data_IF_772476968726
#
_entry.id   IF_772476968726
#
_cell.length_a   1.000
_cell.length_b   1.000
_cell.length_c   1.000
_cell.angle_alpha   90.00
_cell.angle_beta   90.00
_cell.angle_gamma   90.00
#
_symmetry.space_group_name_H-M   'P 1'
#
loop_
_entity.id
_entity.type
_entity.pdbx_description
1 polymer ?
#
# COMPACT_ATOMS: atom_id res chain seq x y z
N UNK A 1 -44.51 -31.39 2.21
CA UNK A 1 -43.74 -31.44 0.77
C UNK A 1 -43.81 -29.54 0.82
N UNK A 2 -42.44 -28.67 0.96
CA UNK A 2 -42.28 -27.45 0.64
C UNK A 2 -40.74 -27.21 0.49
N UNK A 3 -40.03 -27.34 -0.88
CA UNK A 3 -39.16 -27.48 -1.47
C UNK A 3 -38.18 -26.94 -1.74
N UNK A 4 -36.84 -26.11 -0.74
CA UNK A 4 -36.11 -25.47 -0.36
C UNK A 4 -35.91 -24.80 -2.10
N UNK A 5 -35.48 -23.56 -2.33
CA UNK A 5 -34.98 -22.83 -3.26
C UNK A 5 -33.80 -22.05 -2.76
N UNK A 6 -32.70 -23.08 -2.68
CA UNK A 6 -31.52 -22.18 -2.75
C UNK A 6 -31.20 -21.54 -3.65
N UNK A 7 -30.96 -20.18 -3.72
CA UNK A 7 -30.75 -19.18 -5.07
C UNK A 7 -29.16 -19.41 -5.18
N UNK A 8 -28.88 -20.47 -5.90
CA UNK A 8 -27.52 -20.42 -6.40
C UNK A 8 -26.96 -18.99 -7.32
N UNK A 9 -26.44 -17.91 -6.88
CA UNK A 9 -25.37 -16.65 -7.15
C UNK A 9 -24.74 -17.74 -8.07
N UNK A 10 -24.89 -17.72 -9.36
CA UNK A 10 -23.92 -17.81 -11.09
C UNK A 10 -22.71 -17.22 -10.75
N UNK A 11 -21.38 -17.12 -10.93
CA UNK A 11 -20.66 -16.39 -11.29
C UNK A 11 -20.69 -15.52 -12.90
N UNK A 12 -20.83 -14.78 -12.84
CA UNK A 12 -20.99 -13.70 -14.12
C UNK A 12 -19.87 -14.35 -15.00
N UNK A 13 -20.02 -15.31 -16.09
CA UNK A 13 -18.85 -15.55 -16.56
C UNK A 13 -18.96 -14.42 -17.99
N UNK A 14 -17.74 -13.89 -17.99
CA UNK A 14 -17.20 -12.66 -18.71
C UNK A 14 -16.62 -13.42 -20.14
N UNK A 15 -17.38 -13.47 -20.85
CA UNK A 15 -17.85 -14.42 -22.70
C UNK A 15 -16.88 -13.07 -23.01
N UNK A 16 -15.68 -12.84 -22.90
CA UNK A 16 -14.78 -12.11 -23.41
C UNK A 16 -14.04 -12.71 -24.56
N UNK A 17 -14.52 -12.96 -25.50
CA UNK A 17 -13.91 -14.04 -27.05
C UNK A 17 -12.78 -13.32 -27.29
N UNK A 18 -11.22 -12.87 -27.10
CA UNK A 18 -10.03 -12.42 -27.55
C UNK A 18 -9.08 -12.28 -26.32
N UNK A 19 -9.29 -12.32 -25.07
CA UNK A 19 -8.48 -11.98 -23.86
C UNK A 19 -8.20 -13.18 -23.43
N UNK A 20 -7.00 -13.31 -22.72
CA UNK A 20 -6.60 -14.46 -21.88
C UNK A 20 -7.08 -14.50 -21.02
N UNK A 21 -7.39 -15.87 -20.23
CA UNK A 21 -8.35 -15.48 -18.89
C UNK A 21 -7.10 -15.29 -17.71
N UNK A 22 -7.67 -14.64 -16.93
CA UNK A 22 -6.95 -14.83 -15.73
C UNK A 22 -5.90 -15.61 -14.94
N UNK A 23 -6.47 -17.07 -14.82
CA UNK A 23 -6.00 -17.60 -14.60
C UNK A 23 -4.37 -17.94 -15.36
N UNK A 24 -4.16 -18.48 -17.01
CA UNK A 24 -3.27 -18.11 -17.81
C UNK A 24 -2.03 -17.06 -17.56
N UNK A 25 -2.63 -15.94 -17.39
CA UNK A 25 -2.37 -14.48 -16.98
C UNK A 25 -1.18 -14.75 -16.09
N UNK A 26 -2.14 -15.12 -14.68
CA UNK A 26 -1.33 -15.35 -13.93
C UNK A 26 -0.30 -16.27 -13.93
N UNK A 27 -0.37 -17.56 -14.12
CA UNK A 27 0.13 -18.72 -14.50
C UNK A 27 2.16 -18.57 -15.35
N UNK A 28 1.20 -17.67 -16.43
CA UNK A 28 2.15 -17.11 -17.68
C UNK A 28 3.20 -16.67 -17.22
N UNK A 29 3.98 -16.83 -18.01
CA UNK A 29 5.50 -15.85 -17.91
C UNK A 29 5.40 -14.36 -18.40
N UNK A 30 5.72 -13.28 -17.60
CA UNK A 30 5.78 -11.53 -17.70
C UNK A 30 7.60 -10.97 -17.87
N UNK A 31 7.45 -10.38 -19.16
CA UNK A 31 8.73 -9.61 -19.60
C UNK A 31 8.52 -8.38 -20.82
N UNK A 32 9.57 -7.45 -20.43
CA UNK A 32 9.68 -6.65 -21.02
C UNK A 32 8.59 -6.22 -22.05
N UNK A 33 9.19 -7.69 -23.14
CA UNK A 33 8.30 -6.81 -24.41
C UNK A 33 6.18 -7.67 -24.13
N UNK A 34 6.08 -7.91 -23.11
CA UNK A 34 4.63 -8.43 -23.26
C UNK A 34 3.87 -7.67 -22.16
N UNK A 35 4.25 -7.43 -20.96
CA UNK A 35 4.17 -6.58 -19.88
C UNK A 35 2.85 -5.54 -20.13
N UNK A 36 2.90 -5.12 -21.17
CA UNK A 36 1.60 -4.10 -21.42
C UNK A 36 0.73 -4.72 -22.08
N UNK A 37 0.82 -5.52 -22.44
CA UNK A 37 -0.04 -5.98 -22.74
C UNK A 37 -1.17 -6.93 -21.56
N UNK A 38 -0.26 -7.65 -20.87
CA UNK A 38 -0.34 -8.26 -19.74
C UNK A 38 -1.15 -7.66 -18.51
N UNK A 39 -0.87 -6.16 -18.53
CA UNK A 39 -1.48 -5.48 -17.73
C UNK A 39 -2.79 -4.97 -18.27
N UNK A 40 -2.52 -4.75 -19.44
CA UNK A 40 -4.03 -4.19 -20.24
C UNK A 40 -5.06 -5.51 -20.05
N UNK A 41 -4.48 -6.69 -20.65
CA UNK A 41 -5.29 -7.72 -20.41
C UNK A 41 -6.58 -8.02 -18.88
N UNK A 42 -5.34 -7.76 -17.87
CA UNK A 42 -5.38 -7.70 -16.36
C UNK A 42 -6.41 -6.32 -16.07
N UNK A 43 -6.20 -5.75 -16.90
CA UNK A 43 -7.27 -3.97 -16.35
C UNK A 43 -8.93 -4.69 -16.69
N UNK A 44 -8.95 -5.01 -18.21
CA UNK A 44 -10.07 -5.69 -17.95
C UNK A 44 -11.24 -6.50 -16.71
N UNK A 45 -10.39 -7.16 -16.25
CA UNK A 45 -10.58 -8.09 -15.12
C UNK A 45 -11.04 -7.28 -13.84
N UNK A 46 -10.26 -5.84 -13.50
CA UNK A 46 -9.70 -5.22 -12.37
C UNK A 46 -10.82 -4.28 -12.66
N UNK A 47 -11.23 -3.98 -13.53
CA UNK A 47 -11.99 -3.00 -14.28
C UNK A 47 -13.90 -3.40 -13.18
N UNK A 48 -13.62 -4.63 -12.97
CA UNK A 48 -15.09 -5.01 -12.37
C UNK A 48 -15.27 -4.21 -10.41
N UNK A 49 -14.09 -3.95 -10.07
CA UNK A 49 -14.42 -3.48 -9.06
C UNK A 49 -14.70 -3.63 -7.66
N UNK A 50 -15.89 -3.55 -7.55
CA UNK A 50 -17.01 -3.74 -6.38
C UNK A 50 -16.93 -5.45 -6.41
N UNK A 51 -17.06 -5.87 -7.90
CA UNK A 51 -17.73 -7.24 -7.94
C UNK A 51 -16.24 -8.09 -8.16
N UNK A 52 -15.30 -7.55 -7.76
CA UNK A 52 -13.87 -8.40 -7.90
C UNK A 52 -14.15 -9.65 -6.99
N UNK A 53 -14.27 -10.82 -7.24
CA UNK A 53 -14.07 -12.14 -6.03
C UNK A 53 -12.35 -11.96 -5.65
N UNK A 54 -12.11 -12.64 -4.32
CA UNK A 54 -10.88 -13.29 -3.68
C UNK A 54 -10.01 -14.08 -4.59
N UNK A 55 -10.80 -14.99 -5.47
CA UNK A 55 -9.73 -15.66 -6.10
C UNK A 55 -8.81 -14.78 -7.80
N UNK A 56 -10.14 -13.68 -7.76
CA UNK A 56 -9.83 -12.65 -8.69
C UNK A 56 -8.66 -11.79 -8.52
N UNK A 57 -8.85 -11.33 -7.25
CA UNK A 57 -8.05 -10.21 -6.58
C UNK A 57 -6.48 -11.43 -6.51
N UNK A 58 -6.71 -11.94 -5.72
CA UNK A 58 -6.03 -13.10 -6.01
C UNK A 58 -4.45 -13.15 -6.91
N UNK A 59 -5.40 -13.33 -8.43
CA UNK A 59 -4.64 -13.63 -9.42
C UNK A 59 -4.26 -12.39 -10.43
N UNK A 60 -5.13 -11.04 -9.61
CA UNK A 60 -4.36 -10.15 -10.69
C UNK A 60 -3.43 -10.00 -9.57
N UNK A 61 -3.41 -9.81 -8.65
CA UNK A 61 -2.30 -9.88 -7.32
C UNK A 61 -0.91 -10.10 -7.68
N UNK A 62 -1.03 -11.38 -8.55
CA UNK A 62 0.16 -12.42 -8.29
C UNK A 62 0.51 -11.66 -9.94
N UNK A 63 -0.04 -11.42 -10.82
CA UNK A 63 0.52 -10.88 -11.96
C UNK A 63 1.07 -9.60 -11.95
N UNK A 64 0.46 -8.43 -11.02
CA UNK A 64 0.87 -7.14 -10.64
C UNK A 64 2.37 -7.25 -9.92
N UNK A 65 2.61 -8.76 -8.87
CA UNK A 65 4.26 -8.73 -8.63
C UNK A 65 4.60 -9.07 -9.74
N UNK A 66 4.31 -9.88 -10.46
CA UNK A 66 5.25 -10.48 -11.32
C UNK A 66 5.92 -9.45 -12.38
N UNK A 67 4.54 -7.95 -12.45
CA UNK A 67 4.95 -7.09 -13.60
C UNK A 67 5.96 -6.00 -13.02
N UNK A 68 6.05 -5.80 -11.74
CA UNK A 68 6.51 -4.85 -10.73
C UNK A 68 7.76 -5.26 -10.25
N UNK A 69 8.56 -6.32 -10.73
CA UNK A 69 9.33 -6.50 -10.62
C UNK A 69 10.69 -7.16 -11.54
N UNK A 70 9.93 -6.84 -13.11
CA UNK A 70 10.77 -6.35 -13.80
C UNK A 70 11.81 -5.27 -14.01
N UNK A 71 13.18 -5.01 -14.12
CA UNK A 71 13.84 -3.82 -14.10
C UNK A 71 13.69 -3.08 -15.64
N UNK A 72 13.27 -1.83 -15.21
CA UNK A 72 13.63 -1.04 -16.56
C UNK A 72 11.77 -0.86 -16.89
N UNK A 73 11.04 -1.02 -16.60
CA UNK A 73 9.51 -0.81 -16.72
C UNK A 73 9.37 0.70 -17.16
N UNK A 74 8.49 1.00 -18.43
CA UNK A 74 8.37 2.21 -18.51
C UNK A 74 7.04 2.84 -17.67
N UNK A 75 7.18 4.07 -17.43
CA UNK A 75 6.00 4.78 -16.54
C UNK A 75 4.75 4.29 -17.27
N UNK A 76 4.43 4.47 -17.94
CA UNK A 76 3.12 3.85 -18.59
C UNK A 76 2.57 2.57 -18.12
N UNK A 77 3.69 1.90 -18.06
CA UNK A 77 3.39 0.47 -17.84
C UNK A 77 3.27 0.42 -15.75
N UNK A 78 3.67 1.30 -15.36
CA UNK A 78 3.72 1.36 -13.97
C UNK A 78 2.60 2.20 -13.33
N UNK A 79 2.25 2.94 -14.25
CA UNK A 79 0.78 3.88 -14.23
C UNK A 79 -0.05 2.62 -14.46
N UNK A 80 -0.39 1.55 -14.96
CA UNK A 80 -1.26 0.58 -15.22
C UNK A 80 -1.12 -0.27 -14.26
N UNK A 81 0.18 -0.90 -13.59
CA UNK A 81 0.18 -1.31 -11.80
C UNK A 81 -0.75 -0.52 -10.94
N UNK A 82 -0.05 0.54 -10.49
CA UNK A 82 -1.04 1.61 -9.98
C UNK A 82 -2.52 1.59 -9.80
N UNK A 83 -3.05 1.65 -11.69
CA UNK A 83 -4.39 1.30 -12.00
C UNK A 83 -5.37 -0.08 -11.37
N UNK A 84 -4.16 -1.03 -11.81
CA UNK A 84 -4.94 -2.22 -11.45
C UNK A 84 -5.13 -2.53 -9.72
N UNK A 85 -4.01 -1.95 -8.89
CA UNK A 85 -4.21 -1.33 -7.20
C UNK A 85 -5.44 -0.58 -6.80
N UNK A 86 -5.85 0.58 -7.46
CA UNK A 86 -6.69 1.61 -7.61
C UNK A 86 -7.97 0.49 -7.72
N UNK A 87 -8.04 -0.31 -8.79
CA UNK A 87 -9.31 -0.85 -9.46
C UNK A 87 -9.83 -2.10 -7.84
N UNK A 88 -8.48 -2.82 -7.65
CA UNK A 88 -8.80 -4.14 -6.27
C UNK A 88 -8.85 -2.90 -4.79
N UNK A 89 -9.01 -1.85 -4.54
CA UNK A 89 -9.59 -0.71 -3.65
C UNK A 89 -10.19 -0.61 -3.40
N UNK A 90 -11.52 -0.84 -4.65
CA UNK A 90 -12.89 -0.77 -5.21
C UNK A 90 -13.68 -1.88 -4.82
N UNK A 91 -12.55 -3.01 -4.67
CA UNK A 91 -13.29 -4.17 -4.42
C UNK A 91 -14.04 -4.07 -2.94
N UNK A 92 -15.01 -5.34 -2.47
CA UNK A 92 -15.39 -5.14 -0.72
C UNK A 92 -14.61 -5.86 0.15
N UNK A 93 -14.48 -5.42 1.04
CA UNK A 93 -13.03 -5.81 2.16
C UNK A 93 -13.21 -6.73 2.52
N UNK A 94 -14.58 -7.87 2.33
CA UNK A 94 -14.02 -9.29 2.76
C UNK A 94 -13.61 -10.04 1.84
N UNK A 95 -13.76 -9.24 0.99
CA UNK A 95 -13.24 -10.06 -0.18
C UNK A 95 -11.70 -10.09 -0.43
N UNK A 96 -11.73 -8.68 -0.54
CA UNK A 96 -9.63 -8.29 -0.44
C UNK A 96 -9.28 -9.36 0.78
N UNK A 97 -9.64 -9.43 2.67
CA UNK A 97 -9.36 -10.43 3.13
C UNK A 97 -9.31 -11.50 2.83
N UNK A 98 -10.36 -12.28 1.76
CA UNK A 98 -10.30 -13.44 1.49
C UNK A 98 -9.67 -14.28 0.42
N UNK A 99 -8.69 -13.19 0.03
CA UNK A 99 -7.96 -13.47 -0.78
C UNK A 99 -6.02 -13.60 -0.58
N UNK A 100 -6.67 -14.31 1.48
CA UNK A 100 -4.79 -14.33 1.89
C UNK A 100 -3.82 -13.19 1.63
N UNK A 101 -2.69 -13.63 1.15
CA UNK A 101 -1.69 -12.35 1.04
C UNK A 101 -1.37 -11.46 0.43
N UNK A 102 -2.78 -10.65 -0.70
CA UNK A 102 -2.90 -10.02 -1.69
C UNK A 102 -2.82 -8.72 -0.89
N UNK A 103 -2.98 -8.09 0.23
CA UNK A 103 -3.02 -7.27 1.25
C UNK A 103 -1.15 -6.85 1.33
N UNK A 104 -0.52 -7.83 1.56
CA UNK A 104 0.42 -7.64 1.79
C UNK A 104 1.70 -7.59 0.97
N UNK A 105 1.00 -8.43 -0.38
CA UNK A 105 2.06 -8.26 -1.74
C UNK A 105 1.50 -7.07 -2.40
N UNK A 106 0.58 -6.42 -2.38
CA UNK A 106 0.07 -5.20 -2.69
C UNK A 106 0.56 -4.03 -2.14
N UNK A 107 0.64 -4.21 -0.86
CA UNK A 107 1.45 -2.67 -0.29
C UNK A 107 3.32 -2.48 -0.31
N UNK A 108 3.68 -4.13 -0.14
CA UNK A 108 5.47 -4.90 -0.56
C UNK A 108 5.81 -4.41 -2.00
N UNK A 109 4.55 -4.42 -3.31
CA UNK A 109 5.61 -4.26 -4.32
C UNK A 109 5.68 -2.42 -5.21
N UNK A 110 5.22 -1.45 -3.71
CA UNK A 110 5.35 -0.25 -4.08
C UNK A 110 6.82 0.14 -4.14
N UNK A 111 7.67 -0.01 -3.25
CA UNK A 111 9.01 -0.38 -3.64
C UNK A 111 9.70 -0.81 -4.31
N UNK A 112 9.50 -1.78 -4.86
CA UNK A 112 9.85 -2.30 -6.30
C UNK A 112 9.41 -2.20 -7.35
N UNK A 113 7.90 -1.87 -7.45
CA UNK A 113 7.90 -1.04 -8.29
C UNK A 113 8.56 0.57 -9.00
N UNK A 114 8.70 1.53 -7.69
CA UNK A 114 9.80 2.66 -8.22
C UNK A 114 10.89 2.30 -8.72
N UNK A 115 11.82 1.34 -7.46
CA UNK A 115 13.03 0.81 -7.65
C UNK A 115 13.36 0.42 -9.44
N UNK A 116 12.15 -0.39 -9.95
CA UNK A 116 12.08 -0.93 -11.32
C UNK A 116 11.46 -0.18 -12.66
N UNK A 117 10.98 1.20 -12.38
CA UNK A 117 10.83 2.05 -12.94
C UNK A 117 11.67 2.60 -13.70
N UNK A 118 11.97 2.91 -15.36
CA UNK A 118 12.90 3.71 -15.36
C UNK A 118 12.44 5.44 -15.67
N UNK A 119 11.98 5.68 -14.97
CA UNK A 119 11.54 7.13 -14.86
C UNK A 119 12.01 8.07 -13.48
N UNK A 120 12.37 9.36 -13.98
CA UNK A 120 12.83 9.94 -12.44
C UNK A 120 11.80 10.29 -11.62
N UNK A 121 10.68 10.41 -12.20
CA UNK A 121 9.14 10.76 -11.49
C UNK A 121 8.35 9.87 -11.86
N UNK A 122 7.42 9.83 -11.36
CA UNK A 122 5.90 8.91 -11.37
C UNK A 122 4.87 9.34 -10.62
N UNK A 123 3.60 9.53 -11.32
CA UNK A 123 2.68 10.15 -10.63
C UNK A 123 1.07 9.55 -11.41
N UNK A 124 0.83 9.21 -10.18
CA UNK A 124 -0.59 8.45 -10.58
C UNK A 124 -2.18 9.32 -9.63
N UNK A 125 -2.31 10.08 -10.06
CA UNK A 125 -3.09 11.54 -9.51
C UNK A 125 -4.71 11.27 -10.09
N UNK A 126 -5.22 10.36 -10.81
CA UNK A 126 -6.23 10.12 -11.30
C UNK A 126 -7.39 9.30 -10.82
N UNK A 127 -6.43 8.33 -9.62
CA UNK A 127 -7.16 7.13 -8.98
C UNK A 127 -8.31 7.67 -8.24
N UNK A 128 -8.76 6.51 -8.27
CA UNK A 128 -10.58 7.19 -7.18
C UNK A 128 -10.54 6.64 -5.66
N UNK A 129 -9.32 5.82 -5.47
CA UNK A 129 -9.00 5.70 -4.12
C UNK A 129 -7.80 5.51 -3.64
N UNK A 130 -6.70 5.68 -4.88
CA UNK A 130 -5.13 5.21 -4.87
C UNK A 130 -4.62 7.31 -5.21
N UNK A 131 -3.86 7.52 -4.59
CA UNK A 131 -3.41 8.66 -5.01
C UNK A 131 -1.91 8.53 -4.39
N UNK A 132 -0.84 8.13 -6.18
CA UNK A 132 0.81 7.66 -5.99
C UNK A 132 1.51 9.32 -6.24
N UNK A 133 3.21 9.11 -5.74
CA UNK A 133 3.63 10.31 -6.48
C UNK A 133 5.09 9.24 -6.07
N UNK A 134 6.27 9.57 -6.95
CA UNK A 134 7.51 8.98 -6.60
C UNK A 134 8.39 9.69 -7.80
N UNK A 135 9.45 9.98 -6.93
CA UNK A 135 10.98 10.73 -7.69
C UNK A 135 12.18 10.34 -7.15
N UNK A 136 13.15 9.70 -8.06
CA UNK A 136 14.67 10.07 -7.66
C UNK A 136 15.26 11.41 -6.99
N UNK A 137 16.00 11.26 -5.86
CA UNK A 137 16.39 12.21 -4.86
C UNK A 137 17.81 11.99 -5.65
N UNK A 138 17.57 13.53 -5.69
CA UNK A 138 19.50 14.14 -5.70
C UNK A 138 19.83 15.17 -4.49
N UNK A 139 20.28 15.14 -3.88
CA UNK A 139 20.70 15.61 -2.88
C UNK A 139 22.11 17.09 -3.13
N UNK A 140 22.22 16.48 -4.72
CA UNK A 140 23.29 17.61 -5.33
C UNK A 140 22.64 19.22 -5.67
N UNK A 141 21.03 18.83 -5.70
CA UNK A 141 20.00 20.09 -5.54
C UNK A 141 19.12 20.26 -4.67
N UNK A 142 18.99 21.93 -4.32
CA UNK A 142 18.16 21.95 -3.15
C UNK A 142 16.70 22.11 -3.91
N UNK A 143 15.97 21.32 -3.87
CA UNK A 143 14.56 21.00 -4.37
C UNK A 143 13.36 21.13 -3.31
N UNK A 144 12.44 21.90 -3.92
CA UNK A 144 11.79 22.23 -2.69
C UNK A 144 10.49 20.98 -2.00
N UNK A 145 10.28 21.27 -1.13
CA UNK A 145 9.54 20.32 -0.39
C UNK A 145 8.52 19.89 -1.48
N UNK A 146 8.10 18.34 -1.83
CA UNK A 146 6.88 18.07 -2.34
C UNK A 146 6.14 17.59 -1.86
N UNK A 147 4.50 17.19 -1.59
CA UNK A 147 3.51 16.60 -1.38
C UNK A 147 2.58 16.24 -1.66
N UNK A 148 1.67 15.40 -1.24
CA UNK A 148 0.71 15.03 -2.18
C UNK A 148 -0.93 15.06 -1.35
N UNK A 149 -1.34 15.44 -1.79
CA UNK A 149 -2.88 16.13 -1.24
C UNK A 149 -4.11 15.04 -1.95
N UNK A 150 -5.13 14.82 -1.24
CA UNK A 150 -6.39 14.28 -1.65
C UNK A 150 -7.46 15.22 -1.64
N UNK A 151 -7.81 15.78 -2.38
CA UNK A 151 -8.92 16.76 -3.04
C UNK A 151 -10.46 16.34 -2.65
N UNK A 152 -10.18 15.03 -2.21
CA UNK A 152 -11.85 14.25 -2.60
C UNK A 152 -12.30 13.54 -4.18
N UNK A 153 -12.03 15.05 -5.16
CA UNK A 153 -11.76 14.31 -6.25
C UNK A 153 -10.78 13.45 -7.10
N UNK A 154 -9.99 14.63 -6.96
CA UNK A 154 -8.41 14.05 -7.78
C UNK A 154 -7.54 14.30 -6.52
N UNK A 155 -6.31 13.81 -6.98
CA UNK A 155 -5.12 14.03 -6.25
C UNK A 155 -3.92 15.17 -7.09
N UNK A 156 -3.45 15.51 -6.07
CA UNK A 156 -2.70 17.02 -6.51
C UNK A 156 -0.89 16.70 -6.17
N UNK A 157 -0.06 17.26 -6.82
CA UNK A 157 1.07 17.68 -6.06
C UNK A 157 1.53 18.64 -5.62
N UNK A 158 1.44 19.14 -4.27
CA UNK A 158 1.83 20.48 -3.84
C UNK A 158 3.34 20.72 -3.62
N UNK A 159 3.68 21.75 -4.57
CA UNK A 159 4.79 22.33 -3.98
C UNK A 159 5.35 23.72 -3.11
N UNK A 160 5.70 23.47 -2.19
CA UNK A 160 6.23 23.98 -1.29
C UNK A 160 5.86 23.54 -0.17
N UNK A 161 5.53 24.85 0.75
CA UNK A 161 5.40 24.75 2.00
C UNK A 161 3.65 24.10 2.73
N UNK A 162 3.33 23.32 3.50
CA UNK A 162 1.89 22.67 3.87
C UNK A 162 1.16 24.24 4.25
N UNK A 163 0.08 24.44 3.46
CA UNK A 163 -0.95 25.04 3.50
C UNK A 163 -1.36 24.58 5.29
N UNK A 164 -1.53 26.13 6.28
CA UNK A 164 -1.13 25.67 7.79
C UNK A 164 -3.08 25.36 8.07
N UNK A 165 -3.84 25.09 6.96
CA UNK A 165 -5.64 25.15 7.69
C UNK A 165 -6.30 24.71 6.50
N UNK A 166 -5.39 23.76 6.01
CA UNK A 166 -6.34 22.14 4.80
C UNK A 166 -6.69 21.36 5.51
N UNK A 167 -8.43 21.60 4.94
CA UNK A 167 -8.77 20.00 5.79
C UNK A 167 -8.64 18.48 5.05
N UNK A 168 -7.96 18.70 3.57
CA UNK A 168 -7.42 17.73 2.92
C UNK A 168 -6.77 16.53 4.03
N UNK A 169 -6.36 15.56 3.63
CA UNK A 169 -5.52 14.72 3.75
C UNK A 169 -4.37 14.98 3.23
N UNK A 170 -3.81 15.38 3.64
CA UNK A 170 -1.84 15.40 2.68
C UNK A 170 -1.16 15.50 3.83
N UNK A 171 0.43 14.33 2.49
CA UNK A 171 1.32 14.21 2.95
C UNK A 171 2.37 14.87 2.69
N UNK A 172 3.77 15.51 3.40
CA UNK A 172 4.82 15.91 2.53
C UNK A 172 6.10 15.61 3.19
N UNK A 173 7.27 15.79 2.71
CA UNK A 173 8.29 15.38 2.72
C UNK A 173 9.21 16.16 2.29
N UNK A 174 9.82 16.73 3.18
CA UNK A 174 11.54 17.69 2.65
C UNK A 174 12.58 16.87 2.51
N UNK A 175 12.84 17.29 1.08
CA UNK A 175 14.42 16.27 0.59
C UNK A 175 15.53 17.10 1.45
N UNK A 176 15.29 18.40 1.98
CA UNK A 176 16.46 19.05 2.55
C UNK A 176 16.65 18.26 3.68
N UNK A 177 15.42 17.85 4.40
CA UNK A 177 15.60 16.91 5.43
C UNK A 177 16.05 15.81 5.50
N UNK A 178 15.76 14.56 4.24
CA UNK A 178 16.26 13.60 3.83
C UNK A 178 17.67 13.69 3.45
N UNK A 179 18.32 14.38 2.58
CA UNK A 179 19.59 15.31 2.29
C UNK A 179 20.55 15.24 3.46
N UNK A 180 19.92 15.67 5.01
CA UNK A 180 20.58 16.22 5.91
C UNK A 180 21.50 14.48 6.40
N UNK A 181 20.09 14.01 6.36
CA UNK A 181 20.51 12.55 7.48
C UNK A 181 21.39 11.71 6.39
N UNK A 182 21.32 11.44 5.15
CA UNK A 182 21.33 10.68 4.04
C UNK A 182 22.22 10.89 2.53
N UNK A 183 23.13 11.01 2.78
CA UNK A 183 23.85 10.81 1.01
C UNK A 183 24.06 9.59 0.04
N UNK A 184 22.60 8.70 0.36
CA UNK A 184 22.52 7.19 -0.49
C UNK A 184 21.41 7.53 -0.29
N UNK A 185 20.46 8.43 0.01
CA UNK A 185 18.38 8.02 -0.79
C UNK A 185 18.69 8.20 -1.68
N UNK A 186 18.22 7.68 -2.69
CA UNK A 186 17.84 7.06 -4.22
C UNK A 186 16.51 7.77 -4.79
N UNK A 187 15.47 7.13 -3.89
CA UNK A 187 14.13 7.34 -4.35
C UNK A 187 13.25 7.50 -2.97
N UNK A 188 12.25 8.66 -3.23
CA UNK A 188 10.94 8.72 -2.49
C UNK A 188 9.59 8.14 -3.14
N UNK A 189 8.69 7.91 -1.95
CA UNK A 189 7.19 7.91 -3.07
C UNK A 189 6.28 7.79 -1.78
N UNK A 190 5.45 8.85 -1.88
CA UNK A 190 3.73 9.26 -0.62
C UNK A 190 2.75 8.52 -1.94
N UNK A 191 2.19 8.17 -0.69
CA UNK A 191 0.65 7.27 -1.24
C UNK A 191 0.25 8.20 -0.18
N UNK A 192 -1.30 8.06 -0.77
CA UNK A 192 -2.79 8.19 -0.04
C UNK A 192 -3.72 7.30 -0.36
N UNK A 193 -4.16 6.54 0.40
CA UNK A 193 -5.46 5.49 0.11
C UNK A 193 -6.22 5.78 0.60
N UNK A 194 -7.34 6.48 0.21
CA UNK A 194 -8.56 6.71 0.72
C UNK A 194 -9.61 5.41 1.65
N UNK A 195 -9.08 4.79 1.60
CA UNK A 195 -9.54 3.61 2.78
C UNK A 195 -8.34 2.93 2.77
N UNK A 196 -8.67 1.72 4.06
CA UNK A 196 -7.46 1.36 5.11
C UNK A 196 -7.69 -0.50 4.41
N UNK A 197 -8.54 -0.57 3.61
CA UNK A 197 -8.71 -1.72 3.57
C UNK A 197 -7.60 -2.42 3.10
N UNK A 198 -6.49 -2.68 2.20
CA UNK A 198 -4.78 -3.35 2.36
C UNK A 198 -4.22 -3.60 3.41
N UNK A 199 -4.32 -2.40 5.35
CA UNK A 199 -3.82 -2.90 5.87
C UNK A 199 -4.67 -3.57 7.25
N UNK A 200 -4.44 -4.89 6.86
CA UNK A 200 -4.97 -5.95 7.55
C UNK A 200 -3.79 -6.75 7.83
N UNK A 201 -4.18 -7.46 9.67
CA UNK A 201 -2.79 -8.09 10.08
C UNK A 201 -1.62 -7.74 10.12
N UNK A 202 -0.18 -8.11 9.83
CA UNK A 202 1.02 -7.70 10.49
C UNK A 202 1.27 -6.05 10.02
N UNK A 203 0.68 -5.57 9.12
CA UNK A 203 0.49 -4.11 8.66
C UNK A 203 -0.47 -3.68 8.99
N UNK A 204 -1.04 -4.30 10.12
CA UNK A 204 -2.16 -2.77 10.51
C UNK A 204 -1.39 -1.95 11.52
N UNK A 205 -2.16 -0.59 10.60
CA UNK A 205 -1.75 0.91 11.64
C UNK A 205 -1.39 0.32 13.47
N UNK A 206 0.03 0.66 13.48
CA UNK A 206 0.20 0.90 15.12
C UNK A 206 -0.49 2.38 15.78
N UNK A 207 -1.61 2.39 15.94
CA UNK A 207 -2.17 3.63 16.76
C UNK A 207 -1.03 4.20 17.73
N UNK A 208 -0.58 4.75 17.63
CA UNK A 208 0.09 5.53 18.42
C UNK A 208 -0.82 5.58 19.90
N UNK A 209 0.25 4.94 20.65
CA UNK A 209 -0.54 4.60 22.49
C UNK A 209 -0.78 3.16 22.57
N UNK A 210 -0.35 2.33 21.60
CA UNK A 210 -0.21 0.71 21.50
C UNK A 210 0.92 0.24 21.71
N UNK A 211 1.31 0.37 23.51
CA UNK A 211 2.69 -0.41 23.73
C UNK A 211 1.51 -2.03 23.84
N UNK A 212 2.73 -2.60 22.93
CA UNK A 212 2.82 -4.16 22.49
C UNK A 212 1.57 -4.64 23.38
N UNK A 213 0.73 -5.47 23.22
CA UNK A 213 0.19 -6.33 23.80
C UNK A 213 1.01 -7.10 24.69
N UNK A 214 0.91 -7.70 26.11
CA UNK A 214 2.20 -8.57 26.84
C UNK A 214 1.96 -9.98 26.15
N UNK A 215 0.90 -10.13 24.91
CA UNK A 215 0.55 -11.91 24.51
C UNK A 215 1.57 -11.82 23.75
N UNK A 216 2.46 -10.59 22.95
CA UNK A 216 3.58 -11.10 21.90
C UNK A 216 4.50 -11.50 23.11
N UNK A 217 4.80 -10.66 24.20
CA UNK A 217 6.61 -10.41 24.78
C UNK A 217 6.31 -12.00 25.65
N UNK A 218 5.79 -12.62 25.56
CA UNK A 218 5.20 -13.95 26.40
C UNK A 218 6.26 -15.30 25.44
N UNK A 219 6.38 -15.00 24.29
CA UNK A 219 7.07 -16.04 23.85
C UNK A 219 9.25 -15.79 23.80
N UNK A 220 9.06 -14.65 24.08
CA UNK A 220 10.73 -14.74 23.98
C UNK A 220 11.20 -13.69 25.50
N UNK A 221 10.65 -14.40 26.36
CA UNK A 221 12.04 -14.50 27.55
C UNK A 221 12.64 -16.08 28.22
N UNK A 222 13.69 -16.36 28.15
CA UNK A 222 14.23 -16.86 29.41
C UNK A 222 14.11 -16.47 30.78
N UNK A 223 13.65 -17.45 31.32
CA UNK A 223 13.65 -17.69 33.02
C UNK A 223 14.96 -17.96 33.37
N UNK A 224 15.28 -16.25 33.74
CA UNK A 224 16.50 -16.37 35.56
C UNK A 224 16.23 -14.88 36.18
N UNK A 225 15.67 -15.39 37.27
CA UNK A 225 15.74 -14.49 38.30
C UNK A 225 16.95 -13.94 38.76
N UNK A 226 17.50 -12.74 39.40
CA UNK A 226 18.09 -12.63 40.33
C UNK A 226 18.03 -11.30 40.66
N UNK A 227 18.27 -10.95 42.76
CA UNK A 227 17.35 -10.03 43.18
C UNK A 227 18.24 -8.53 43.57
N UNK A 228 16.99 -7.46 44.21
CA UNK A 228 17.99 -6.21 45.28
C UNK A 228 18.65 -4.98 44.31
N UNK A 229 17.86 -4.24 44.15
CA UNK A 229 17.78 -3.16 44.52
C UNK A 229 16.88 -2.25 45.06
N UNK A 230 16.26 -1.58 45.62
CA UNK A 230 15.23 -0.95 46.23
C UNK A 230 16.14 0.94 46.02
N UNK A 231 15.19 1.44 44.67
CA UNK A 231 15.71 3.06 44.66
C UNK A 231 13.91 3.09 44.65
N UNK A 232 13.25 4.25 45.70
CA UNK A 232 12.50 5.41 45.43
C UNK A 232 12.42 6.17 44.89
N UNK A 233 11.94 5.73 43.29
CA UNK A 233 11.35 6.84 42.20
C UNK A 233 10.05 7.20 42.72
N UNK A 234 9.49 8.40 42.21
CA UNK A 234 8.06 8.74 42.37
C UNK A 234 7.94 8.08 40.68
N UNK A 235 7.69 7.28 40.80
CA UNK A 235 7.18 6.77 39.57
C UNK A 235 5.75 6.91 39.43
N UNK A 236 5.64 8.24 38.07
CA UNK A 236 4.04 8.63 37.71
C UNK A 236 3.73 7.04 37.26
N UNK A 237 2.18 6.74 37.65
CA UNK A 237 1.57 5.58 37.97
C UNK A 237 1.54 5.41 36.20
N UNK A 238 2.32 3.97 35.53
CA UNK A 238 1.81 3.73 34.64
C UNK A 238 0.41 4.22 33.92
N UNK A 239 0.29 4.57 32.63
CA UNK A 239 -0.69 5.05 31.95
C UNK A 239 -1.82 4.25 32.03
N UNK A 240 -3.31 3.77 32.54
CA UNK A 240 -4.24 2.89 32.93
C UNK A 240 -4.00 2.05 31.05
N UNK A 241 -4.34 1.07 30.98
CA UNK A 241 -4.49 0.37 29.35
C UNK A 241 -5.55 0.86 29.09
N UNK A 242 -5.41 1.33 27.71
CA UNK A 242 -6.70 1.87 26.79
C UNK A 242 -7.49 0.33 26.94
N UNK A 243 -8.76 0.83 27.71
CA UNK A 243 -9.40 -0.27 27.67
C UNK A 243 -10.21 -0.95 26.31
N UNK A 244 -10.29 0.24 25.22
CA UNK A 244 -11.03 -0.41 24.17
C UNK A 244 -10.23 0.58 23.09
N UNK A 245 -9.45 0.01 22.28
CA UNK A 245 -9.10 0.40 20.98
C UNK A 245 -10.24 0.47 20.10
N UNK A 246 -10.87 1.92 19.53
CA UNK A 246 -11.67 1.59 18.81
C UNK A 246 -11.33 1.58 17.50
N UNK A 247 -10.88 0.11 17.05
CA UNK A 247 -10.98 -0.09 15.42
C UNK A 247 -11.35 1.15 14.32
N UNK A 248 -10.59 2.06 13.46
CA UNK A 248 -10.57 2.73 12.58
C UNK A 248 -11.83 2.25 12.00
N UNK A 249 -13.07 3.29 11.08
CA UNK A 249 -14.07 2.89 9.80
C UNK A 249 -12.96 2.02 8.68
N UNK A 250 -13.45 1.46 8.02
CA UNK A 250 -12.97 0.77 7.07
C UNK A 250 -12.35 1.69 5.55
N UNK A 251 -13.18 3.18 5.74
CA UNK A 251 -13.32 4.11 4.95
C UNK A 251 -12.45 5.44 5.77
N UNK A 252 -11.38 4.88 6.51
CA UNK A 252 -10.38 5.64 6.97
C UNK A 252 -8.95 5.81 5.92
N UNK A 253 -9.06 6.66 5.15
CA UNK A 253 -7.77 7.02 4.81
C UNK A 253 -6.15 6.62 5.69
N UNK A 254 -5.69 5.88 4.80
CA UNK A 254 -4.14 5.45 5.08
C UNK A 254 -2.68 6.74 4.23
N UNK A 255 -2.05 7.68 4.73
CA UNK A 255 -1.04 8.13 4.32
C UNK A 255 0.34 7.20 4.92
N UNK A 256 0.91 7.56 3.26
CA UNK A 256 2.56 6.81 3.77
C UNK A 256 3.54 7.28 2.82
N UNK A 257 4.33 7.93 3.58
CA UNK A 257 5.90 8.13 3.04
C UNK A 257 6.66 7.30 3.71
N UNK A 258 7.79 7.13 1.77
CA UNK A 258 9.02 5.90 1.93
C UNK A 258 9.90 6.71 1.15
N UNK A 259 11.12 6.59 2.09
CA UNK A 259 12.44 7.07 1.07
C UNK A 259 13.05 5.70 1.19
N UNK A 260 13.60 5.11 -0.06
CA UNK A 260 14.58 4.25 -0.33
C UNK A 260 16.09 4.91 -0.62
N UNK A 261 16.73 3.91 0.05
CA UNK A 261 18.34 3.63 -0.36
C UNK A 261 18.91 2.43 -0.39
N UNK A 262 19.96 2.67 -1.54
CA UNK A 262 20.26 1.13 -1.86
C UNK A 262 19.58 -0.22 -1.73
N UNK A 263 18.66 0.24 -2.47
CA UNK A 263 17.77 -1.37 -3.00
C UNK A 263 16.36 -1.43 -1.41
N UNK A 264 17.17 -0.79 -0.51
CA UNK A 264 16.04 -1.04 1.27
C UNK A 264 14.80 0.02 1.30
N UNK A 265 14.36 -0.40 1.94
CA UNK A 265 13.15 0.47 2.65
C UNK A 265 14.17 1.12 4.17
N UNK A 266 14.22 2.26 3.69
CA UNK A 266 15.20 3.06 4.65
C UNK A 266 14.48 3.88 5.76
N UNK A 267 13.41 4.34 5.75
CA UNK A 267 12.22 5.30 6.37
C UNK A 267 10.57 5.09 5.84
N UNK A 268 9.73 4.78 6.88
CA UNK A 268 8.54 4.38 6.59
C UNK A 268 7.48 5.50 7.18
N UNK A 269 6.73 6.54 6.90
CA UNK A 269 5.75 7.39 7.56
C UNK A 269 4.34 7.07 7.86
#
# INVERSE_FOLDING_TARGET
>A
TLSDTTSFTTPVTLTTSGFESLKNLSEGGVDLKNVSRVLNETLVYSEQRSDLGSVEIQQITTILEKCANLSGLQAEDSQKILLNVDCILSANASQIQASGNSSQILLGLLPTLVQNTNATELDFLDGENLGFTSRSIDCSSVDDARGLIDLGRDFEILSGTTPKDDPHNSIFISIDDICKDNDQASHMYMTIYRNRKLFIGSKQYSSYGSTTTLAQRSRSLPTAVEDDEIQNTEQEPPPSPCRRQIALPDESPVMSGTVLSNDEVFFDI
#
